data_IF_890890347729
#
_entry.id   IF_890890347729
#
_cell.length_a   1.000
_cell.length_b   1.000
_cell.length_c   1.000
_cell.angle_alpha   90.00
_cell.angle_beta   90.00
_cell.angle_gamma   90.00
#
_symmetry.space_group_name_H-M   'P 1'
#
loop_
_entity.id
_entity.type
_entity.pdbx_description
1 polymer ?
#
# COMPACT_ATOMS: atom_id res chain seq x y z
N UNK A 1 -8.17 22.63 2.72
CA UNK A 1 -8.55 22.69 1.22
C UNK A 1 -9.62 23.75 0.95
N UNK A 2 -9.51 24.40 -0.16
CA UNK A 2 -10.69 25.23 -0.78
C UNK A 2 -11.28 24.95 -1.63
N UNK A 3 -13.34 25.21 -1.58
CA UNK A 3 -13.30 23.97 -2.41
C UNK A 3 -14.39 25.17 -3.62
N UNK A 4 -14.23 25.60 -4.82
CA UNK A 4 -14.56 26.54 -5.55
C UNK A 4 -15.70 25.79 -6.29
N UNK A 5 -16.57 25.95 -6.79
CA UNK A 5 -17.77 26.24 -8.54
C UNK A 5 -17.19 26.53 -9.45
N UNK A 6 -16.55 25.64 -10.38
CA UNK A 6 -15.74 26.69 -11.01
C UNK A 6 -16.98 26.78 -12.37
N UNK A 7 -17.72 26.39 -12.36
CA UNK A 7 -18.96 26.67 -13.38
C UNK A 7 -19.78 27.83 -13.01
N UNK A 8 -20.44 28.05 -11.70
CA UNK A 8 -21.17 29.14 -11.38
C UNK A 8 -20.30 29.89 -11.03
N UNK A 9 -19.06 29.97 -10.43
CA UNK A 9 -17.88 31.31 -9.93
C UNK A 9 -16.73 30.69 -10.41
N UNK A 10 -16.09 30.90 -11.74
CA UNK A 10 -15.18 31.04 -12.64
C UNK A 10 -13.82 31.52 -12.06
N UNK A 11 -14.32 32.78 -10.80
CA UNK A 11 -13.37 33.03 -10.67
C UNK A 11 -12.56 32.60 -9.23
N UNK A 12 -13.26 31.87 -8.64
CA UNK A 12 -12.99 30.95 -7.48
C UNK A 12 -13.21 32.17 -6.20
N UNK A 13 -14.24 33.24 -6.20
CA UNK A 13 -14.05 33.69 -5.38
C UNK A 13 -14.59 33.80 -3.84
N UNK A 14 -15.77 32.27 -4.08
CA UNK A 14 -16.59 32.12 -3.07
C UNK A 14 -15.87 30.77 -2.65
N UNK A 15 -15.04 30.53 -1.74
CA UNK A 15 -14.60 29.19 -0.96
C UNK A 15 -15.78 28.84 -0.33
N UNK A 16 -16.15 27.44 -0.72
CA UNK A 16 -17.51 26.65 0.15
C UNK A 16 -17.14 25.66 0.60
N UNK A 17 -15.30 25.38 1.09
CA UNK A 17 -15.13 24.58 2.19
C UNK A 17 -15.71 24.71 3.58
N UNK A 18 -16.08 25.83 3.89
CA UNK A 18 -16.68 25.76 5.24
C UNK A 18 -17.91 26.15 5.54
N UNK A 19 -18.61 25.59 4.70
CA UNK A 19 -20.24 25.14 4.24
C UNK A 19 -20.53 24.10 4.58
N UNK A 20 -21.76 23.69 5.63
CA UNK A 20 -21.92 22.47 5.95
C UNK A 20 -22.24 21.56 4.88
N UNK A 21 -22.57 22.10 3.98
CA UNK A 21 -22.98 20.66 3.05
C UNK A 21 -22.05 20.34 2.24
N UNK A 22 -20.94 21.02 1.91
CA UNK A 22 -19.42 20.65 1.63
C UNK A 22 -18.60 19.86 2.85
N UNK A 23 -19.15 19.64 3.76
CA UNK A 23 -17.97 19.38 4.65
C UNK A 23 -17.69 17.68 4.90
N UNK A 24 -18.49 16.60 4.11
CA UNK A 24 -18.10 15.55 3.71
C UNK A 24 -16.93 15.19 2.65
N UNK A 25 -16.89 16.07 1.15
CA UNK A 25 -16.15 16.29 0.31
C UNK A 25 -15.24 16.80 0.78
N UNK A 26 -15.27 17.99 1.83
CA UNK A 26 -14.05 18.58 2.81
C UNK A 26 -12.97 17.50 3.53
N UNK A 27 -13.66 16.70 4.21
CA UNK A 27 -13.14 15.68 4.95
C UNK A 27 -12.62 14.44 3.59
N UNK A 28 -13.51 14.03 2.78
CA UNK A 28 -12.60 13.15 1.23
C UNK A 28 -11.69 13.62 1.04
N UNK A 29 -11.75 14.84 0.63
CA UNK A 29 -10.02 15.46 -0.37
C UNK A 29 -8.87 15.45 1.04
N UNK A 30 -9.66 16.17 2.17
CA UNK A 30 -8.34 15.70 2.96
C UNK A 30 -7.97 14.62 3.42
N UNK A 31 -8.45 13.48 3.37
CA UNK A 31 -8.10 11.94 3.72
C UNK A 31 -7.83 11.78 2.33
N UNK A 32 -8.02 11.82 0.96
CA UNK A 32 -6.99 11.43 0.11
C UNK A 32 -6.11 11.94 -0.17
N UNK A 33 -5.54 13.50 0.24
CA UNK A 33 -4.23 13.89 0.23
C UNK A 33 -3.43 12.78 0.99
N UNK A 34 -3.63 12.87 2.16
CA UNK A 34 -2.64 11.50 2.52
C UNK A 34 -2.63 10.24 2.70
N UNK A 35 -3.90 9.76 1.65
CA UNK A 35 -3.29 8.37 1.19
C UNK A 35 -3.00 8.70 -0.29
N UNK A 36 -2.56 9.64 -0.78
CA UNK A 36 -1.49 9.50 -2.18
C UNK A 36 -0.17 10.03 -2.00
N UNK A 37 -0.13 11.03 -0.97
CA UNK A 37 1.32 11.41 -0.76
C UNK A 37 1.80 10.92 0.78
N UNK A 38 3.53 10.37 0.37
CA UNK A 38 4.23 10.16 1.56
C UNK A 38 4.95 11.95 1.64
N UNK A 39 5.22 11.83 3.32
CA UNK A 39 6.18 13.06 3.50
C UNK A 39 7.39 13.08 2.81
N UNK A 40 8.05 14.22 2.64
CA UNK A 40 9.31 14.65 1.85
C UNK A 40 9.68 15.77 3.21
N UNK A 41 10.98 14.87 3.51
CA UNK A 41 12.04 15.50 4.20
C UNK A 41 12.03 16.88 3.30
N UNK A 42 12.86 17.22 1.79
CA UNK A 42 12.66 18.18 1.20
C UNK A 42 12.03 19.26 1.25
N UNK A 43 10.71 18.87 1.21
CA UNK A 43 9.51 19.64 0.77
C UNK A 43 8.24 19.81 2.13
N UNK A 44 8.59 19.59 3.68
CA UNK A 44 7.74 19.28 4.33
C UNK A 44 6.59 20.35 4.48
N UNK A 45 4.95 19.80 4.32
CA UNK A 45 4.33 20.02 4.62
C UNK A 45 3.56 19.97 5.47
N UNK A 46 2.30 20.90 6.45
CA UNK A 46 1.70 21.10 7.22
C UNK A 46 0.68 19.81 7.52
N UNK A 47 0.44 18.85 6.93
CA UNK A 47 0.01 17.97 7.40
C UNK A 47 0.65 16.19 7.20
N UNK A 48 2.08 16.59 7.42
CA UNK A 48 2.98 15.53 7.02
C UNK A 48 2.79 14.73 8.37
N UNK A 49 2.67 15.40 9.66
CA UNK A 49 2.61 14.55 10.75
C UNK A 49 0.86 13.92 11.22
N UNK A 50 0.29 14.19 10.01
CA UNK A 50 -1.53 13.60 10.42
C UNK A 50 -0.93 11.83 10.06
N UNK A 51 -2.30 11.48 10.78
CA UNK A 51 -2.43 10.02 10.52
C UNK A 51 -3.31 9.45 9.31
N UNK A 52 -2.54 8.81 8.48
CA UNK A 52 -3.65 8.29 7.48
C UNK A 52 -4.74 7.76 7.82
N UNK A 53 -6.05 8.30 7.21
CA UNK A 53 -7.25 7.74 7.65
C UNK A 53 -7.45 6.23 6.86
N UNK A 54 -8.31 5.97 7.81
CA UNK A 54 -8.71 4.30 7.81
C UNK A 54 -9.75 3.98 6.46
N UNK A 55 -10.22 3.32 6.18
CA UNK A 55 -11.18 2.78 4.94
C UNK A 55 -12.12 2.12 5.39
N UNK A 56 -13.69 1.88 5.59
CA UNK A 56 -14.71 0.92 6.24
C UNK A 56 -15.33 0.27 4.72
N UNK A 57 -14.96 -0.49 4.28
CA UNK A 57 -15.08 -1.52 3.43
C UNK A 57 -15.81 -2.61 4.17
N UNK A 58 -17.32 -3.30 3.35
CA UNK A 58 -17.64 -4.04 3.80
C UNK A 58 -17.26 -5.70 3.26
N UNK A 59 -17.66 -6.56 3.82
CA UNK A 59 -17.55 -7.51 3.58
C UNK A 59 -16.63 -7.95 2.73
N UNK A 60 -15.68 -8.06 3.71
CA UNK A 60 -14.10 -8.71 4.54
C UNK A 60 -13.70 -10.00 4.52
N UNK A 61 -12.90 -10.71 4.10
CA UNK A 61 -12.60 -12.09 4.85
C UNK A 61 -11.49 -12.14 5.16
N UNK A 62 -10.80 -13.33 5.88
CA UNK A 62 -9.35 -13.19 6.30
C UNK A 62 -8.33 -13.65 5.06
N UNK A 63 -7.11 -13.23 4.94
CA UNK A 63 -6.33 -13.14 3.86
C UNK A 63 -5.95 -12.44 2.49
N UNK A 64 -5.51 -12.50 1.61
CA UNK A 64 -5.02 -11.47 0.45
C UNK A 64 -5.42 -12.18 -0.47
N UNK A 65 -5.52 -12.01 -1.51
CA UNK A 65 -4.94 -12.47 -2.68
C UNK A 65 -3.88 -11.79 -3.69
N UNK A 66 -3.15 -12.90 -4.78
CA UNK A 66 -2.49 -13.12 -4.91
C UNK A 66 -2.59 -13.11 -6.93
N UNK A 67 -1.11 -12.60 -7.12
CA UNK A 67 -1.06 -12.92 -8.86
C UNK A 67 0.10 -12.94 -9.29
N UNK A 68 0.34 -13.90 -10.05
CA UNK A 68 2.07 -14.01 -10.44
C UNK A 68 1.62 -13.82 -12.22
N UNK A 69 2.62 -13.20 -12.58
CA UNK A 69 3.21 -13.30 -13.83
C UNK A 69 4.75 -13.44 -14.47
N UNK A 70 4.87 -14.53 -15.02
CA UNK A 70 5.88 -15.35 -15.87
C UNK A 70 6.67 -14.64 -16.42
N UNK A 71 6.06 -13.20 -17.29
CA UNK A 71 6.55 -12.51 -18.07
C UNK A 71 8.11 -11.98 -17.67
N UNK A 72 9.14 -11.78 -18.21
CA UNK A 72 10.58 -11.09 -17.19
C UNK A 72 9.65 -9.36 -16.94
N UNK A 73 10.02 -8.78 -16.20
CA UNK A 73 9.62 -7.32 -15.76
C UNK A 73 10.62 -6.54 -15.88
N UNK A 74 10.63 -5.36 -16.68
CA UNK A 74 11.82 -4.23 -16.47
C UNK A 74 11.89 -3.46 -15.41
N UNK A 75 10.27 -3.29 -14.50
CA UNK A 75 9.97 -2.67 -13.64
C UNK A 75 9.55 -3.23 -12.93
N UNK A 76 9.12 -3.57 -11.68
CA UNK A 76 7.63 -3.80 -10.62
C UNK A 76 6.32 -3.25 -10.77
N UNK A 77 5.97 -1.87 -11.28
CA UNK A 77 4.71 -1.81 -11.88
C UNK A 77 4.41 -1.95 -12.78
N UNK A 78 5.05 -2.56 -14.12
CA UNK A 78 4.48 -3.14 -15.25
C UNK A 78 3.71 -4.26 -14.35
N UNK A 79 3.64 -5.08 -13.50
CA UNK A 79 2.36 -6.40 -12.59
C UNK A 79 0.99 -5.69 -13.02
N UNK A 80 0.58 -4.56 -12.79
CA UNK A 80 -0.87 -3.89 -13.11
C UNK A 80 -1.43 -4.10 -14.47
N UNK A 81 -0.74 -3.87 -15.27
CA UNK A 81 -1.00 -3.98 -16.46
C UNK A 81 -0.87 -5.28 -17.53
N UNK A 82 -0.47 -6.33 -16.97
CA UNK A 82 -0.45 -7.55 -17.65
C UNK A 82 -0.92 -8.74 -16.84
N UNK A 83 -1.64 -9.24 -17.74
CA UNK A 83 -2.53 -10.35 -17.89
C UNK A 83 -1.81 -11.50 -16.90
N UNK A 84 -2.02 -11.79 -15.81
CA UNK A 84 -2.27 -12.87 -14.51
C UNK A 84 -1.67 -13.83 -15.22
N UNK A 85 -0.09 -14.82 -14.89
CA UNK A 85 -0.86 -16.53 -15.21
C UNK A 85 -0.94 -17.22 -14.28
N UNK A 86 -1.28 -16.90 -13.33
CA UNK A 86 -1.77 -17.52 -12.51
C UNK A 86 -2.67 -16.32 -10.76
N UNK A 87 -3.90 -16.67 -10.86
CA UNK A 87 -4.13 -15.73 -9.54
C UNK A 87 -4.40 -16.77 -8.58
N UNK A 88 -4.46 -16.42 -7.31
CA UNK A 88 -4.97 -17.26 -6.09
C UNK A 88 -5.64 -16.43 -4.82
N UNK A 89 -5.62 -17.14 -3.18
CA UNK A 89 -5.67 -16.46 -2.37
C UNK A 89 -4.50 -17.17 -1.56
N UNK A 90 -4.50 -16.22 -0.78
CA UNK A 90 -3.32 -16.97 0.76
C UNK A 90 -3.87 -16.65 2.30
N UNK A 91 -3.77 -16.89 3.71
CA UNK A 91 -3.66 -16.28 4.50
C UNK A 91 -2.91 -15.62 5.20
N UNK A 92 -1.71 -15.65 3.97
CA UNK A 92 -0.67 -14.60 4.29
C UNK A 92 0.98 -14.26 3.34
N UNK A 93 1.20 -13.11 3.20
CA UNK A 93 2.70 -13.46 2.42
C UNK A 93 3.45 -14.07 3.21
N UNK A 94 3.90 -15.60 2.42
CA UNK A 94 4.58 -16.37 3.13
C UNK A 94 6.05 -15.41 3.30
N UNK A 95 6.77 -15.71 4.10
CA UNK A 95 8.19 -15.20 4.91
C UNK A 95 9.02 -15.63 4.22
N UNK A 96 9.64 -15.41 2.98
CA UNK A 96 10.98 -15.82 2.94
C UNK A 96 10.71 -16.60 1.32
N UNK A 97 11.17 -17.89 1.45
CA UNK A 97 11.03 -18.67 -0.08
C UNK A 97 9.41 -18.05 -0.79
N UNK A 98 9.07 -18.03 -2.04
CA UNK A 98 8.31 -18.07 -3.13
C UNK A 98 8.20 -18.64 -4.05
N UNK A 99 7.66 -20.31 -3.86
CA UNK A 99 7.94 -21.28 -4.58
C UNK A 99 7.07 -21.29 -5.97
N UNK A 100 5.65 -20.74 -5.98
CA UNK A 100 4.72 -20.77 -6.64
C UNK A 100 5.12 -19.43 -7.79
N UNK A 101 6.03 -18.71 -7.70
CA UNK A 101 6.56 -17.67 -8.31
C UNK A 101 8.17 -17.97 -9.09
N UNK A 102 7.92 -18.91 -10.55
CA UNK A 102 8.82 -19.28 -11.50
C UNK A 102 9.16 -18.64 -12.42
N UNK A 103 8.83 -16.94 -12.39
CA UNK A 103 9.42 -15.98 -13.40
C UNK A 103 8.47 -14.99 -12.97
N UNK A 104 8.81 -13.92 -14.23
CA UNK A 104 8.09 -12.68 -13.59
C UNK A 104 8.13 -11.97 -12.18
N UNK A 105 7.43 -12.36 -11.71
CA UNK A 105 6.62 -11.81 -10.19
C UNK A 105 5.33 -11.90 -9.60
N UNK A 106 5.23 -11.06 -8.92
CA UNK A 106 3.75 -10.99 -8.26
C UNK A 106 3.17 -9.91 -7.71
N UNK A 107 1.79 -10.40 -7.91
CA UNK A 107 1.50 -9.14 -7.18
C UNK A 107 0.53 -9.51 -6.04
N UNK A 108 0.72 -9.00 -4.67
CA UNK A 108 -0.28 -9.43 -3.81
C UNK A 108 -1.12 -7.91 -2.68
N UNK A 109 -2.40 -8.10 -3.22
CA UNK A 109 -2.91 -7.12 -2.55
C UNK A 109 -4.58 -7.82 -1.64
N UNK A 110 -5.11 -6.44 -0.57
CA UNK A 110 -5.55 -6.54 0.33
C UNK A 110 -6.10 -5.47 0.93
N UNK A 111 -6.03 -5.63 2.50
CA UNK A 111 -6.60 -4.92 3.78
C UNK A 111 -5.46 -5.35 4.90
N UNK A 112 -4.80 -4.46 5.42
CA UNK A 112 -4.09 -4.32 6.85
C UNK A 112 -4.78 -3.87 7.75
N UNK A 113 -5.52 -4.61 9.13
CA UNK A 113 -5.80 -4.10 9.63
C UNK A 113 -4.69 -2.99 10.84
N UNK A 114 -4.80 -1.99 11.21
CA UNK A 114 -3.80 -1.32 11.82
C UNK A 114 -5.20 -1.14 13.39
N UNK A 115 -4.61 -2.47 14.49
CA UNK A 115 -5.26 -2.17 15.64
C UNK A 115 -5.34 -1.01 16.51
N UNK A 116 -4.21 0.06 16.25
CA UNK A 116 -3.79 1.60 17.08
C UNK A 116 -3.67 2.61 16.32
N UNK A 117 -4.19 3.61 16.40
CA UNK A 117 -3.58 5.06 15.92
C UNK A 117 -1.99 4.72 16.03
N UNK A 118 -0.86 5.43 15.28
CA UNK A 118 0.61 5.38 15.51
C UNK A 118 1.17 5.31 14.41
N UNK A 119 2.04 5.48 14.88
CA UNK A 119 3.71 5.08 13.63
C UNK A 119 4.19 3.73 13.10
N UNK A 120 3.83 3.17 12.18
CA UNK A 120 4.20 2.28 11.84
C UNK A 120 5.44 1.99 10.90
N UNK A 121 6.37 0.96 10.88
CA UNK A 121 7.44 1.15 9.74
C UNK A 121 7.55 -0.22 9.10
N UNK A 122 7.19 -0.66 7.12
CA UNK A 122 7.18 -1.43 7.11
C UNK A 122 8.29 -2.13 6.40
N UNK A 123 9.10 -3.24 6.40
CA UNK A 123 10.31 -3.54 5.73
C UNK A 123 9.57 -4.95 4.98
N UNK A 124 10.52 -4.41 3.41
CA UNK A 124 10.52 -5.55 2.72
C UNK A 124 12.29 -5.69 2.32
N UNK A 125 12.47 -7.34 1.92
CA UNK A 125 13.30 -7.58 2.09
C UNK A 125 12.90 -8.98 0.42
N UNK A 126 13.87 -8.73 -1.17
CA UNK A 126 13.62 -9.17 -1.82
C UNK A 126 14.57 -10.04 -2.17
N UNK A 127 14.47 -10.90 -3.51
CA UNK A 127 15.80 -11.02 -4.33
C UNK A 127 15.91 -10.49 -5.65
N UNK A 128 14.67 -9.71 -5.90
CA UNK A 128 14.78 -9.03 -6.90
C UNK A 128 14.48 -7.36 -7.01
N UNK A 129 13.23 -6.51 -7.31
CA UNK A 129 12.72 -5.39 -6.74
C UNK A 129 11.58 -5.77 -6.17
N UNK A 130 10.94 -4.71 -5.40
CA UNK A 130 9.88 -4.82 -4.71
C UNK A 130 9.65 -3.16 -4.85
N UNK A 131 8.25 -3.35 -4.58
CA UNK A 131 7.38 -1.75 -4.34
C UNK A 131 6.26 -2.02 -3.61
N UNK A 132 6.10 -1.79 -1.89
CA UNK A 132 5.23 -1.45 -1.12
C UNK A 132 3.87 0.09 -1.44
N UNK A 133 2.83 -0.01 -1.84
CA UNK A 133 1.59 0.63 -1.59
C UNK A 133 1.04 0.43 -0.65
N UNK A 134 1.02 1.68 0.06
CA UNK A 134 -0.79 1.59 1.36
C UNK A 134 -1.43 2.74 0.40
N UNK A 135 -2.73 2.30 0.57
CA UNK A 135 -3.31 3.26 -0.49
C UNK A 135 -3.22 3.60 -1.81
N UNK A 136 -2.27 4.61 -1.97
CA UNK A 136 -1.87 5.19 -3.36
C UNK A 136 -0.87 5.53 -3.27
N UNK A 137 -0.25 5.65 -1.91
CA UNK A 137 1.11 6.33 -1.55
C UNK A 137 2.11 5.07 -1.68
N UNK A 138 3.44 5.34 -2.02
CA UNK A 138 4.50 4.59 -2.74
C UNK A 138 5.12 4.63 -0.85
N UNK A 139 5.17 3.78 -0.08
CA UNK A 139 5.53 3.27 1.69
C UNK A 139 7.18 2.99 0.99
N UNK A 140 7.35 1.62 0.40
CA UNK A 140 8.45 1.37 -0.18
C UNK A 140 9.00 1.28 -1.49
N UNK A 141 9.75 2.20 -1.64
CA UNK A 141 10.72 1.64 -3.24
C UNK A 141 11.45 0.93 -2.74
N UNK A 142 11.76 -0.39 -3.25
CA UNK A 142 12.59 -1.24 -3.82
C UNK A 142 13.26 -1.69 -4.95
N UNK A 143 12.95 -1.07 -6.43
CA UNK A 143 12.77 -1.94 -7.30
C UNK A 143 13.71 -0.75 -7.67
N UNK A 144 14.49 0.03 -7.68
CA UNK A 144 15.25 0.81 -9.00
C UNK A 144 16.61 1.04 -7.75
N UNK A 145 18.01 0.49 -8.16
CA UNK A 145 19.32 0.45 -7.69
C UNK A 145 19.01 -0.59 -6.53
N UNK A 146 17.98 -1.18 -5.92
CA UNK A 146 17.79 -2.00 -4.91
C UNK A 146 18.84 -3.37 -5.13
N UNK A 147 19.80 -3.37 -3.91
CA UNK A 147 20.61 -4.44 -3.90
C UNK A 147 20.10 -5.68 -2.99
N UNK A 148 19.87 -6.86 -4.20
CA UNK A 148 19.34 -8.08 -3.73
C UNK A 148 19.59 -8.19 -1.97
N UNK A 149 18.29 -8.83 -1.58
CA UNK A 149 18.24 -9.69 -0.26
C UNK A 149 18.66 -8.49 0.84
N UNK A 150 18.64 -7.02 0.75
CA UNK A 150 18.62 -6.43 1.63
C UNK A 150 17.48 -5.77 1.95
N UNK A 151 17.44 -4.85 3.10
CA UNK A 151 16.48 -4.62 4.09
C UNK A 151 15.91 -2.96 3.59
N UNK A 152 14.76 -2.97 2.64
CA UNK A 152 14.39 -1.97 2.52
C UNK A 152 12.68 -1.06 3.41
N UNK A 153 13.16 0.04 3.57
CA UNK A 153 11.81 0.03 4.78
C UNK A 153 11.34 1.19 4.48
N UNK A 154 10.03 1.95 5.34
CA UNK A 154 9.19 3.15 5.07
C UNK A 154 8.11 3.34 6.03
N UNK A 155 7.97 4.38 6.80
CA UNK A 155 7.56 4.85 8.07
C UNK A 155 6.16 5.28 7.71
N UNK A 156 4.98 5.23 8.31
CA UNK A 156 3.68 6.13 7.84
C UNK A 156 3.04 5.91 9.30
N UNK A 157 2.39 6.97 9.22
CA UNK A 157 1.15 7.01 10.47
C UNK A 157 -0.04 6.94 10.06
N UNK A 158 -0.38 6.16 10.90
CA UNK A 158 -2.07 5.38 10.33
C UNK A 158 -3.03 5.54 11.72
N UNK A 159 -4.18 5.44 11.45
CA UNK A 159 -5.29 5.67 11.74
C UNK A 159 -5.57 4.17 12.65
N UNK A 160 -6.22 3.68 13.50
CA UNK A 160 -6.77 2.66 13.79
C UNK A 160 -7.98 2.27 12.26
N UNK A 161 -7.91 0.76 12.13
CA UNK A 161 -8.58 0.16 11.07
C UNK A 161 -8.41 -0.33 9.97
N UNK A 162 -8.85 -0.46 8.58
CA UNK A 162 -8.34 -0.54 7.78
C UNK A 162 -7.89 0.16 6.40
N UNK A 163 -6.80 -0.15 6.31
CA UNK A 163 -5.73 0.33 4.80
C UNK A 163 -5.31 -0.53 3.93
N UNK A 164 -5.91 -0.76 2.24
CA UNK A 164 -5.59 -1.28 1.66
C UNK A 164 -4.18 -0.98 1.06
N UNK A 165 -3.37 -2.32 0.67
CA UNK A 165 -2.34 -2.71 0.30
C UNK A 165 -2.09 -3.17 -1.31
N UNK A 166 -0.82 -2.95 -1.51
CA UNK A 166 -0.59 -3.49 -2.71
C UNK A 166 1.01 -3.63 -2.50
N UNK A 167 1.64 -4.83 -2.39
CA UNK A 167 3.09 -5.54 -2.47
C UNK A 167 3.31 -5.94 -4.29
N UNK A 168 4.00 -4.72 -4.56
CA UNK A 168 4.56 -5.72 -6.34
C UNK A 168 6.03 -6.79 -5.89
N UNK A 169 6.23 -7.45 -6.39
CA UNK A 169 7.39 -8.10 -6.20
C UNK A 169 7.84 -8.58 -7.91
N UNK A 170 9.17 -8.12 -8.20
CA UNK A 170 9.80 -8.84 -9.47
C UNK A 170 10.84 -9.36 -8.68
N UNK A 171 10.82 -10.92 -9.68
CA UNK A 171 12.25 -12.22 -9.33
C UNK A 171 13.17 -11.56 -9.73
N UNK A 172 14.53 -11.66 -8.67
CA UNK A 172 15.64 -11.84 -9.27
C UNK A 172 16.30 -12.28 -10.53
N UNK A 173 17.26 -12.08 -11.23
CA UNK A 173 17.58 -13.63 -12.41
C UNK A 173 18.35 -14.71 -12.24
N UNK A 174 18.43 -14.58 -10.67
CA UNK A 174 19.31 -15.82 -10.66
C UNK A 174 18.69 -16.41 -9.12
N UNK A 175 18.61 -17.95 -8.68
CA UNK A 175 18.55 -17.81 -7.59
C UNK A 175 16.95 -18.47 -7.70
N UNK A 176 16.23 -18.87 -6.04
CA UNK A 176 15.34 -19.29 -5.13
C UNK A 176 14.52 -17.86 -5.06
N UNK A 177 13.28 -17.40 -5.34
CA UNK A 177 12.77 -16.65 -5.50
C UNK A 177 12.22 -16.10 -4.06
N UNK A 178 12.54 -14.62 -3.89
CA UNK A 178 12.50 -14.78 -2.08
C UNK A 178 11.78 -13.35 -1.65
N UNK A 179 10.95 -13.35 -0.75
CA UNK A 179 10.53 -12.12 -0.54
C UNK A 179 9.74 -12.12 0.87
N UNK A 180 10.03 -11.71 1.48
CA UNK A 180 9.79 -11.02 3.12
C UNK A 180 8.88 -9.23 3.54
N UNK A 181 8.41 -9.90 4.07
CA UNK A 181 6.92 -8.51 4.32
C UNK A 181 7.10 -8.19 5.84
N UNK A 182 7.34 -7.61 6.42
CA UNK A 182 7.76 -7.00 8.03
C UNK A 182 7.12 -5.80 8.10
N UNK A 183 6.66 -5.48 9.20
CA UNK A 183 6.47 -4.50 9.80
C UNK A 183 7.02 -4.21 11.78
N UNK A 184 6.80 -3.35 11.93
CA UNK A 184 6.85 -2.95 13.46
C UNK A 184 6.01 -2.03 13.25
N UNK A 185 4.93 -1.99 15.28
CA UNK A 185 3.83 -1.39 15.03
C UNK A 185 3.54 -1.21 16.94
N UNK A 186 3.57 -0.07 17.63
CA UNK A 186 3.54 0.00 19.07
C UNK A 186 4.07 -0.12 19.74
N UNK A 187 4.35 -1.99 20.08
CA UNK A 187 4.91 -2.17 20.74
C UNK A 187 6.60 -2.32 20.31
N UNK A 188 7.18 -1.57 19.35
CA UNK A 188 8.33 -1.50 18.59
C UNK A 188 9.45 -2.69 18.62
N UNK A 189 8.29 -3.91 18.11
CA UNK A 189 8.99 -5.06 18.14
C UNK A 189 8.61 -5.75 15.82
N UNK A 190 9.76 -5.38 15.29
CA UNK A 190 9.67 -5.80 14.05
C UNK A 190 9.54 -7.36 13.79
N UNK A 191 8.40 -7.91 13.11
CA UNK A 191 7.75 -9.05 12.58
C UNK A 191 7.49 -8.80 11.30
N UNK A 192 6.83 -9.94 10.75
CA UNK A 192 6.54 -10.48 9.90
C UNK A 192 4.94 -10.39 9.95
N UNK A 193 4.17 -9.63 8.86
CA UNK A 193 3.03 -9.00 9.11
C UNK A 193 1.55 -10.48 9.35
N UNK A 194 1.42 -10.38 10.85
CA UNK A 194 0.99 -11.44 10.60
C UNK A 194 -0.83 -11.73 9.76
N UNK A 195 -1.03 -12.85 9.37
CA UNK A 195 -2.15 -13.31 8.82
C UNK A 195 -3.58 -12.55 9.35
N UNK A 196 -3.61 -12.70 10.98
CA UNK A 196 -4.77 -11.72 11.62
C UNK A 196 -5.16 -10.94 11.09
N UNK A 197 -4.01 -10.27 10.74
CA UNK A 197 -4.58 -8.49 10.69
C UNK A 197 -4.83 -8.10 8.97
N UNK A 198 -4.75 -9.74 8.07
CA UNK A 198 -4.60 -9.13 6.79
C UNK A 198 -6.32 -9.73 6.20
N UNK A 199 -6.72 -8.98 5.17
CA UNK A 199 -8.08 -9.15 4.89
C UNK A 199 -8.28 -9.27 3.31
N UNK A 200 -9.09 -9.58 2.92
CA UNK A 200 -9.83 -9.37 1.13
C UNK A 200 -10.83 -8.90 1.12
N UNK A 201 -11.02 -8.73 -0.06
CA UNK A 201 -12.69 -8.91 -0.36
C UNK A 201 -13.03 -10.27 -0.46
N UNK A 202 -14.55 -10.61 -0.12
CA UNK A 202 -14.98 -12.15 -0.36
C UNK A 202 -15.63 -11.71 -1.55
N UNK A 203 -15.19 -12.39 -2.15
CA UNK A 203 -15.11 -12.73 -3.86
C UNK A 203 -16.38 -13.50 -3.68
N UNK A 204 -17.70 -12.79 -5.03
CA UNK A 204 -18.95 -13.15 -4.91
C UNK A 204 -18.84 -14.59 -6.08
N UNK A 205 -19.53 -15.28 -5.01
CA UNK A 205 -19.86 -16.43 -6.37
C UNK A 205 -20.81 -16.68 -7.36
#
# INVERSE_FOLDING_TARGET
FEIYNVVADPQERTNLANLAAYASLQQCMQARVLQVRRPDPGAPRPYDRELVPAVSIPNLVSGIEWRTCERRLPWVATLEDLAPSAVGTARRIAGGRLPAVHGGGALFSGFIRVPADGDYTFYVSADGGALLRLHEAVVIDADAGYVPRTEAQGAVRLQAGLHPFRLYYRRGDSGAAFLRFQWRAGDGRKRDVPASVLFRPQSGG
#
